data_IF_412559670692
#
_entry.id   IF_412559670692
#
_cell.length_a   1.000
_cell.length_b   1.000
_cell.length_c   1.000
_cell.angle_alpha   90.00
_cell.angle_beta   90.00
_cell.angle_gamma   90.00
#
_symmetry.space_group_name_H-M   'P 1'
#
loop_
_entity.id
_entity.type
_entity.pdbx_description
1 polymer ?
#
# COMPACT_ATOMS: atom_id res chain seq x y z
N UNK A 1 22.10 -5.97 -16.65
CA UNK A 1 21.40 -5.07 -16.31
C UNK A 1 22.81 -4.24 -15.09
N UNK A 2 22.88 -2.64 -15.15
CA UNK A 2 23.52 -2.42 -14.16
C UNK A 2 22.71 -1.93 -12.78
N UNK A 3 23.38 -1.82 -12.00
CA UNK A 3 22.66 -1.65 -10.32
C UNK A 3 23.90 -0.60 -9.40
N UNK A 4 23.19 0.08 -8.65
CA UNK A 4 23.89 1.00 -7.34
C UNK A 4 23.20 1.26 -6.60
N UNK A 5 24.20 0.38 -5.28
CA UNK A 5 23.52 0.00 -4.05
C UNK A 5 23.76 1.90 -3.30
N UNK A 6 22.32 1.82 -2.45
CA UNK A 6 22.44 2.98 -1.30
C UNK A 6 22.18 2.49 -0.11
N UNK A 7 22.83 3.03 1.02
CA UNK A 7 22.23 2.63 2.77
C UNK A 7 21.44 3.45 3.54
N UNK A 8 20.81 4.22 2.74
CA UNK A 8 20.35 5.61 3.89
C UNK A 8 18.85 5.00 4.04
N UNK A 9 18.37 5.48 5.12
CA UNK A 9 16.98 5.19 5.21
C UNK A 9 16.22 6.26 4.34
N UNK A 10 15.34 5.47 4.47
CA UNK A 10 13.92 5.94 3.76
C UNK A 10 12.63 7.32 4.64
N UNK A 11 13.61 6.70 5.82
CA UNK A 11 12.16 7.73 7.23
C UNK A 11 13.19 8.53 7.33
N UNK A 12 14.35 8.82 6.59
CA UNK A 12 15.16 10.21 6.89
C UNK A 12 14.59 10.97 5.26
N UNK A 13 14.23 12.05 6.11
CA UNK A 13 13.83 12.89 4.72
C UNK A 13 15.34 13.26 4.02
N UNK A 14 16.60 13.69 4.19
CA UNK A 14 17.47 14.25 3.34
C UNK A 14 17.67 12.76 2.85
N UNK A 15 17.94 11.34 3.44
CA UNK A 15 18.48 9.98 3.22
C UNK A 15 17.68 9.47 2.15
N UNK A 16 16.42 9.73 2.08
CA UNK A 16 15.78 9.37 0.74
C UNK A 16 15.92 10.35 -0.39
N UNK A 17 16.32 11.69 0.27
CA UNK A 17 17.01 12.70 -1.32
C UNK A 17 18.22 11.69 -1.54
N UNK A 18 19.31 11.30 -0.97
CA UNK A 18 20.16 10.77 -1.32
C UNK A 18 20.14 9.59 -2.25
N UNK A 19 18.88 8.97 -1.89
CA UNK A 19 18.63 7.55 -2.49
C UNK A 19 18.08 8.03 -3.81
N UNK A 20 17.59 8.97 -4.35
CA UNK A 20 17.09 9.55 -5.72
C UNK A 20 18.71 10.04 -6.23
N UNK A 21 19.38 11.04 -5.64
CA UNK A 21 20.60 11.51 -6.30
C UNK A 21 21.52 9.87 -6.74
N UNK A 22 21.45 9.23 -6.30
CA UNK A 22 22.75 7.68 -6.18
C UNK A 22 21.68 7.12 -7.42
N UNK A 23 20.39 7.07 -7.85
CA UNK A 23 20.04 6.55 -9.08
C UNK A 23 20.38 7.98 -10.49
N UNK A 24 20.57 8.85 -10.27
CA UNK A 24 20.66 10.30 -11.20
C UNK A 24 22.09 9.83 -11.23
N UNK A 25 23.08 10.31 -10.34
CA UNK A 25 24.37 9.72 -10.36
C UNK A 25 24.72 9.02 -11.34
N UNK A 26 24.27 7.64 -11.06
CA UNK A 26 24.84 6.46 -11.57
C UNK A 26 24.42 5.96 -12.92
N UNK A 27 23.06 6.51 -13.64
CA UNK A 27 21.90 6.02 -14.51
C UNK A 27 21.53 7.62 -15.60
N UNK A 28 21.50 8.57 -14.77
CA UNK A 28 21.45 10.08 -15.58
C UNK A 28 20.19 10.45 -15.58
N UNK A 29 19.03 9.88 -15.05
CA UNK A 29 18.08 9.73 -14.85
C UNK A 29 17.19 9.23 -14.18
N UNK A 30 15.43 9.18 -13.44
CA UNK A 30 14.77 8.69 -13.13
C UNK A 30 13.30 8.64 -13.26
N UNK A 31 13.35 7.50 -14.04
CA UNK A 31 11.86 7.08 -14.31
C UNK A 31 10.63 6.20 -13.81
N UNK A 32 11.21 5.23 -12.87
CA UNK A 32 10.06 4.54 -12.13
C UNK A 32 11.04 4.48 -10.80
N UNK A 33 9.92 4.96 -9.70
CA UNK A 33 10.03 4.81 -8.08
C UNK A 33 8.74 3.41 -7.51
N UNK A 34 9.45 2.77 -6.97
CA UNK A 34 8.95 1.49 -6.49
C UNK A 34 9.37 1.92 -4.97
N UNK A 35 8.06 1.51 -4.22
CA UNK A 35 8.53 2.37 -2.58
C UNK A 35 7.78 0.61 -2.29
N UNK A 36 9.00 0.14 -2.04
CA UNK A 36 9.08 -1.52 -0.93
C UNK A 36 9.47 -1.46 0.48
N UNK A 37 10.23 -0.42 0.51
CA UNK A 37 10.33 -0.60 2.02
C UNK A 37 9.73 -0.78 3.14
N UNK A 38 10.10 -1.65 4.24
CA UNK A 38 8.75 -1.59 4.79
C UNK A 38 9.70 -2.49 6.33
N UNK A 39 9.36 -2.12 7.30
CA UNK A 39 9.23 -3.05 9.04
C UNK A 39 7.90 -3.54 9.23
N UNK A 40 8.13 -4.75 9.96
CA UNK A 40 6.86 -5.27 11.08
C UNK A 40 7.27 -5.09 12.37
N UNK A 41 5.98 -4.61 13.43
CA UNK A 41 6.38 -4.64 14.93
C UNK A 41 4.67 -4.80 14.99
N UNK A 42 4.37 -6.02 15.27
CA UNK A 42 3.24 -6.33 14.95
C UNK A 42 2.90 -6.35 16.68
N UNK A 43 2.11 -6.03 17.05
CA UNK A 43 1.27 -5.61 18.14
C UNK A 43 0.03 -5.74 18.69
N UNK A 44 -1.25 -6.24 19.70
CA UNK A 44 -2.09 -6.01 20.03
C UNK A 44 -2.73 -4.40 20.20
N UNK A 45 -3.45 -3.73 20.12
CA UNK A 45 -3.71 -2.15 19.88
C UNK A 45 -2.99 -1.77 21.63
N UNK A 46 -3.77 -2.91 22.82
CA UNK A 46 -3.97 -2.80 24.04
C UNK A 46 -2.29 -2.97 24.75
N UNK A 47 -0.81 -3.59 23.66
CA UNK A 47 0.15 -4.19 24.36
C UNK A 47 1.36 -3.09 23.23
N UNK A 48 0.53 -2.56 22.08
CA UNK A 48 1.69 -1.42 21.31
C UNK A 48 2.10 -0.54 22.09
N UNK A 49 3.29 -0.72 21.81
CA UNK A 49 3.60 0.72 22.82
C UNK A 49 4.14 2.07 21.35
N UNK A 50 4.40 3.25 21.85
CA UNK A 50 4.73 4.56 20.96
C UNK A 50 5.36 4.36 19.68
N UNK A 51 6.68 3.21 20.15
CA UNK A 51 8.32 3.30 19.44
C UNK A 51 7.70 2.67 18.45
N UNK A 52 7.30 1.49 18.39
CA UNK A 52 6.59 0.39 17.73
C UNK A 52 6.02 1.04 16.98
N UNK A 53 4.73 1.69 16.99
CA UNK A 53 3.95 2.24 15.99
C UNK A 53 4.60 3.46 15.29
N UNK A 54 5.70 4.27 16.06
CA UNK A 54 6.16 5.18 15.19
C UNK A 54 7.09 4.79 13.86
N UNK A 55 8.04 3.91 14.42
CA UNK A 55 8.76 2.66 13.71
C UNK A 55 7.70 2.50 12.21
N UNK A 56 6.92 2.29 12.14
CA UNK A 56 6.33 1.27 11.06
C UNK A 56 5.63 2.46 10.38
N UNK A 57 4.98 3.48 10.83
CA UNK A 57 4.46 4.67 10.28
C UNK A 57 5.78 5.39 9.36
N UNK A 58 7.46 5.73 10.58
CA UNK A 58 7.99 6.02 9.61
C UNK A 58 9.00 6.01 8.43
N UNK A 59 9.00 4.39 7.94
CA UNK A 59 9.35 3.85 7.48
C UNK A 59 7.92 3.26 6.29
N UNK A 60 7.48 2.93 6.23
CA UNK A 60 6.03 2.98 5.30
C UNK A 60 5.21 4.40 4.54
N UNK A 61 4.72 4.83 6.03
CA UNK A 61 3.94 6.14 4.89
C UNK A 61 4.79 7.01 5.06
N UNK A 62 5.75 7.75 6.12
CA UNK A 62 6.76 8.51 5.91
C UNK A 62 8.15 8.35 5.08
N UNK A 63 8.62 7.14 4.81
CA UNK A 63 9.21 6.89 3.92
C UNK A 63 9.11 6.95 2.40
N UNK A 64 7.76 6.72 2.05
CA UNK A 64 7.14 6.41 0.78
C UNK A 64 7.08 8.10 0.37
N UNK A 65 6.20 8.73 1.42
CA UNK A 65 6.01 10.16 0.56
C UNK A 65 7.71 11.06 0.56
N UNK A 66 8.77 10.89 1.33
CA UNK A 66 9.80 11.28 1.39
C UNK A 66 10.76 10.93 -0.08
N UNK A 67 10.66 9.63 -0.45
CA UNK A 67 11.18 9.25 -2.02
C UNK A 67 10.63 9.53 -2.89
N UNK A 68 9.03 9.63 -2.78
CA UNK A 68 8.40 10.51 -3.94
C UNK A 68 8.46 11.99 -3.94
N UNK A 69 8.53 12.38 -2.80
CA UNK A 69 8.88 14.19 -2.59
C UNK A 69 9.84 14.50 -3.39
N UNK A 70 11.17 13.63 -3.80
CA UNK A 70 12.35 14.12 -4.25
C UNK A 70 12.30 13.46 -5.68
N UNK A 71 11.10 12.40 -6.06
CA UNK A 71 11.40 11.84 -7.37
C UNK A 71 10.49 12.70 -8.36
N UNK A 72 9.20 13.35 -7.80
CA UNK A 72 8.24 13.60 -8.81
C UNK A 72 8.47 14.85 -9.20
N UNK A 73 9.10 15.49 -8.83
CA UNK A 73 10.19 17.11 -9.24
C UNK A 73 11.01 16.41 -10.79
N UNK A 74 11.43 15.70 -10.47
CA UNK A 74 12.50 14.97 -12.22
C UNK A 74 11.55 14.73 -12.89
N UNK A 75 10.58 13.73 -12.19
CA UNK A 75 9.39 12.81 -13.26
C UNK A 75 8.99 14.11 -13.97
N UNK A 76 8.33 15.17 -12.94
CA UNK A 76 7.53 16.39 -13.82
C UNK A 76 8.23 17.07 -14.81
N UNK A 77 9.26 17.29 -14.56
CA UNK A 77 10.56 17.89 -15.37
C UNK A 77 11.02 16.89 -16.80
N UNK A 78 10.97 15.52 -16.68
CA UNK A 78 11.15 14.94 -17.67
C UNK A 78 9.97 14.61 -18.79
N UNK A 79 8.35 15.25 -17.93
CA UNK A 79 7.20 14.72 -18.66
C UNK A 79 7.02 13.29 -18.14
N UNK A 80 7.74 12.40 -17.90
CA UNK A 80 7.59 10.86 -17.69
C UNK A 80 7.81 10.42 -16.12
N UNK A 81 6.94 9.61 -15.56
CA UNK A 81 7.42 8.93 -14.57
C UNK A 81 6.07 7.84 -14.14
N UNK A 82 7.10 6.22 -13.67
CA UNK A 82 5.71 5.58 -13.06
C UNK A 82 6.26 5.62 -11.40
N UNK A 83 5.19 5.42 -10.89
CA UNK A 83 5.05 5.38 -8.93
C UNK A 83 4.44 4.18 -8.78
N UNK A 84 5.00 2.90 -8.21
CA UNK A 84 4.72 1.85 -7.68
C UNK A 84 4.95 1.76 -6.31
N UNK A 85 3.21 1.81 -5.54
CA UNK A 85 3.53 1.87 -4.54
C UNK A 85 3.03 0.56 -3.64
N UNK A 86 3.84 -0.17 -2.20
CA UNK A 86 3.49 -1.47 -1.68
C UNK A 86 2.62 -1.22 -0.60
N UNK A 87 1.42 -1.17 -0.67
CA UNK A 87 0.39 -1.13 0.10
C UNK A 87 -0.15 -2.54 0.90
N UNK A 88 -0.65 -3.20 1.19
CA UNK A 88 -0.97 -4.54 1.86
C UNK A 88 -2.79 -4.42 2.02
N UNK A 89 -3.12 -5.63 2.77
CA UNK A 89 -4.80 -6.25 2.16
C UNK A 89 -4.59 -5.71 4.02
N UNK A 90 -4.02 -5.69 4.87
CA UNK A 90 -4.18 -5.05 6.27
C UNK A 90 -5.15 -3.78 5.84
N UNK A 91 -3.95 -3.04 5.48
CA UNK A 91 -4.29 -1.28 5.09
C UNK A 91 -6.01 -1.71 4.39
N UNK A 92 -6.66 -2.23 3.79
CA UNK A 92 -7.30 -2.32 3.02
C UNK A 92 -8.74 -3.17 3.76
N UNK A 93 -8.05 -4.17 4.59
CA UNK A 93 -9.44 -4.67 5.64
C UNK A 93 -9.18 -5.14 7.75
N UNK A 94 -7.99 -4.35 7.62
CA UNK A 94 -7.77 -4.68 8.87
C UNK A 94 -7.29 -6.02 8.86
N UNK A 95 -5.92 -6.08 9.84
CA UNK A 95 -5.01 -7.28 10.30
C UNK A 95 -5.15 -7.07 11.80
N UNK A 96 -5.72 -8.47 12.43
CA UNK A 96 -5.22 -8.77 14.00
C UNK A 96 -3.56 -8.06 14.07
N UNK A 97 -3.53 -7.50 15.52
CA UNK A 97 -2.35 -7.03 15.67
C UNK A 97 -1.43 -6.15 14.84
N UNK A 98 -1.99 -5.40 13.86
CA UNK A 98 -1.75 -4.72 12.94
C UNK A 98 -1.69 -3.20 13.30
N UNK A 99 -2.51 -2.34 14.06
CA UNK A 99 -2.67 -1.38 14.10
C UNK A 99 -2.12 -0.19 13.29
N UNK A 100 -0.70 0.11 13.70
CA UNK A 100 0.40 0.71 13.06
C UNK A 100 0.58 0.25 11.42
N UNK A 101 0.91 -0.79 11.00
CA UNK A 101 1.43 -1.84 10.00
C UNK A 101 -0.50 -1.25 8.91
N UNK A 102 -1.61 -1.68 9.62
CA UNK A 102 -2.34 -1.45 8.90
C UNK A 102 -2.90 0.05 8.46
N UNK A 103 -2.67 0.91 9.69
CA UNK A 103 -2.73 2.52 9.47
C UNK A 103 -1.64 3.04 8.27
N UNK A 104 -0.45 2.59 8.46
CA UNK A 104 0.45 3.00 7.64
C UNK A 104 0.04 2.64 6.11
N UNK A 105 0.02 0.99 5.93
CA UNK A 105 -0.22 0.74 4.21
C UNK A 105 -1.94 1.95 3.63
N UNK A 106 -3.00 1.55 5.34
CA UNK A 106 -4.01 2.50 4.13
C UNK A 106 -3.36 3.74 3.54
N UNK A 107 -2.54 4.54 4.61
CA UNK A 107 -2.13 5.39 4.05
C UNK A 107 -1.52 6.14 2.87
N UNK A 108 -0.80 4.48 2.64
CA UNK A 108 -0.15 4.91 1.22
C UNK A 108 -0.97 4.69 -0.06
N UNK A 109 -2.62 3.67 0.25
CA UNK A 109 -3.28 4.31 -0.69
C UNK A 109 -4.17 5.90 -1.01
N UNK A 110 -4.13 6.17 -0.03
CA UNK A 110 -4.76 7.23 0.25
C UNK A 110 -4.01 8.22 -0.54
N UNK A 111 -2.07 8.40 -0.21
CA UNK A 111 -1.32 9.15 -1.07
C UNK A 111 -1.20 8.94 -2.71
N UNK A 112 -1.36 7.53 -3.14
CA UNK A 112 -1.92 6.95 -4.71
C UNK A 112 -2.67 7.98 -5.08
N UNK A 113 -3.34 7.64 -4.42
CA UNK A 113 -5.37 8.36 -5.26
C UNK A 113 -4.56 9.85 -5.41
N UNK A 114 -4.15 10.25 -4.21
CA UNK A 114 -3.91 12.07 -4.76
C UNK A 114 -2.82 12.68 -5.59
N UNK A 115 -1.71 11.33 -5.59
CA UNK A 115 -0.82 11.35 -6.55
C UNK A 115 -1.11 11.65 -7.61
N UNK A 116 -1.90 10.21 -7.81
CA UNK A 116 -2.57 10.07 -9.18
C UNK A 116 -3.20 10.96 -9.92
N UNK A 117 -4.27 11.93 -9.04
CA UNK A 117 -4.32 12.98 -9.70
C UNK A 117 -4.02 14.06 -9.72
N UNK A 118 -2.86 14.30 -9.14
CA UNK A 118 -1.61 15.60 -8.99
C UNK A 118 -1.20 15.56 -10.25
N UNK A 119 -0.75 14.29 -10.33
CA UNK A 119 0.84 13.96 -11.37
C UNK A 119 0.57 13.81 -12.79
N UNK A 120 -1.24 13.20 -13.01
CA UNK A 120 -1.02 12.59 -14.58
C UNK A 120 -0.86 13.79 -15.21
N UNK A 121 -1.26 15.46 -15.21
CA UNK A 121 -1.04 15.86 -16.25
C UNK A 121 0.63 16.38 -16.42
N UNK A 122 1.37 15.77 -15.85
CA UNK A 122 2.75 15.44 -16.27
C UNK A 122 3.34 14.04 -16.81
N UNK A 123 2.45 13.33 -16.97
CA UNK A 123 2.77 11.92 -17.87
C UNK A 123 2.92 11.15 -17.00
N UNK A 124 2.75 11.40 -15.50
CA UNK A 124 2.84 10.46 -14.25
C UNK A 124 2.07 9.90 -13.96
N UNK A 125 2.06 8.11 -13.87
CA UNK A 125 0.99 7.05 -13.13
C UNK A 125 1.57 6.88 -12.05
N UNK A 126 0.50 6.77 -10.83
CA UNK A 126 0.88 6.35 -9.57
C UNK A 126 -0.13 5.11 -9.70
N UNK A 127 0.45 4.17 -8.78
CA UNK A 127 -0.60 3.07 -8.35
C UNK A 127 -0.07 2.33 -7.56
N UNK A 128 -0.77 1.56 -6.59
CA UNK A 128 -0.45 0.38 -5.45
C UNK A 128 -0.83 -0.88 -6.07
N UNK A 129 0.17 -1.61 -4.58
CA UNK A 129 0.05 -3.47 -5.35
C UNK A 129 -0.11 -3.61 -3.71
N UNK A 130 -1.25 -4.29 -2.89
CA UNK A 130 -0.50 -5.27 -1.86
C UNK A 130 -0.43 -6.71 -2.56
N UNK A 131 1.08 -6.70 -1.93
CA UNK A 131 1.53 -8.41 -2.55
C UNK A 131 1.13 -9.54 -1.23
N UNK A 132 1.32 -10.46 -2.01
CA UNK A 132 1.27 -11.81 -1.19
C UNK A 132 2.60 -12.55 -1.33
N UNK A 133 2.90 -13.75 -0.45
CA UNK A 133 3.90 -14.34 -0.22
C UNK A 133 4.61 -14.51 1.45
N UNK A 134 5.06 -16.00 0.95
CA UNK A 134 6.03 -16.45 2.33
C UNK A 134 7.38 -15.42 2.03
N UNK A 135 7.66 -14.43 3.48
CA UNK A 135 8.94 -14.09 3.10
C UNK A 135 9.41 -13.94 4.71
N UNK A 136 10.77 -13.50 4.71
CA UNK A 136 11.01 -13.63 6.51
C UNK A 136 10.32 -12.46 7.14
N UNK A 137 9.30 -11.82 6.71
CA UNK A 137 8.17 -10.85 7.73
C UNK A 137 7.24 -11.47 7.83
N UNK A 138 6.79 -12.72 7.28
CA UNK A 138 5.68 -13.41 7.00
C UNK A 138 6.08 -14.94 8.21
N UNK A 139 7.37 -15.29 7.85
CA UNK A 139 7.97 -16.63 8.62
C UNK A 139 7.75 -16.54 9.85
N UNK A 140 7.92 -16.07 10.89
CA UNK A 140 7.18 -15.72 11.91
C UNK A 140 5.89 -16.41 12.57
N UNK A 141 5.62 -16.44 11.62
CA UNK A 141 3.98 -17.13 11.85
C UNK A 141 3.70 -18.17 11.31
N UNK A 142 5.02 -19.09 10.83
CA UNK A 142 5.02 -20.79 10.21
C UNK A 142 6.17 -21.15 10.18
N UNK A 143 6.71 -21.60 11.99
CA UNK A 143 7.82 -21.88 11.65
C UNK A 143 8.31 -23.14 11.26
N UNK A 144 7.17 -24.09 10.84
CA UNK A 144 7.32 -25.67 10.67
C UNK A 144 7.15 -25.45 9.02
N UNK A 145 6.96 -24.95 8.27
CA UNK A 145 6.83 -25.01 7.15
C UNK A 145 8.36 -25.21 6.56
N UNK A 146 8.51 -26.58 5.77
CA UNK A 146 9.89 -26.66 5.41
C UNK A 146 10.35 -26.64 3.71
N UNK A 147 8.99 -26.34 3.11
CA UNK A 147 8.72 -25.93 1.88
C UNK A 147 7.88 -24.60 1.07
N UNK A 148 8.13 -23.71 1.22
CA UNK A 148 7.28 -22.54 0.57
C UNK A 148 6.69 -23.33 -0.73
N UNK A 149 5.19 -22.88 -0.52
CA UNK A 149 4.03 -23.25 -1.29
C UNK A 149 4.23 -22.51 -3.09
N UNK A 150 4.02 -22.88 -3.65
CA UNK A 150 4.50 -22.44 -5.08
C UNK A 150 4.04 -21.27 -5.01
N UNK A 151 2.66 -21.41 -5.32
CA UNK A 151 2.03 -19.60 -5.10
C UNK A 151 2.19 -18.96 -3.81
N UNK A 152 2.91 -19.48 -2.89
CA UNK A 152 2.92 -18.23 -1.76
C UNK A 152 4.91 -17.68 -2.16
N UNK A 153 5.39 -18.29 -3.75
CA UNK A 153 6.51 -17.52 -4.03
C UNK A 153 6.07 -16.14 -4.33
N UNK A 154 7.06 -14.98 -3.24
CA UNK A 154 7.30 -13.33 -3.58
C UNK A 154 7.72 -13.34 -5.05
N UNK A 155 8.48 -14.11 -5.97
CA UNK A 155 8.77 -13.61 -7.38
C UNK A 155 7.58 -13.40 -8.33
N UNK A 156 6.51 -14.10 -7.87
CA UNK A 156 5.36 -13.75 -8.56
C UNK A 156 4.71 -12.67 -8.35
N UNK A 157 4.96 -11.62 -7.42
CA UNK A 157 4.72 -10.35 -7.26
C UNK A 157 5.11 -9.31 -8.57
N UNK A 158 6.63 -9.70 -8.78
CA UNK A 158 7.21 -8.94 -9.55
C UNK A 158 6.36 -8.41 -11.16
N UNK A 159 5.83 -9.49 -11.56
CA UNK A 159 5.45 -9.36 -12.99
C UNK A 159 4.49 -7.98 -13.18
N UNK A 160 3.74 -8.00 -12.35
CA UNK A 160 2.69 -6.89 -12.28
C UNK A 160 3.33 -5.59 -12.01
N UNK A 161 3.66 -5.67 -11.10
CA UNK A 161 5.05 -4.54 -10.81
C UNK A 161 5.66 -4.02 -12.01
N UNK A 162 6.28 -4.89 -12.60
CA UNK A 162 6.96 -4.64 -13.41
C UNK A 162 6.11 -4.31 -14.70
N UNK A 163 4.85 -4.27 -15.09
CA UNK A 163 3.65 -4.36 -16.39
C UNK A 163 3.63 -2.35 -15.48
N UNK A 164 3.36 -2.46 -14.68
CA UNK A 164 2.59 -1.13 -13.86
C UNK A 164 3.81 -0.09 -14.00
N UNK A 165 4.93 -0.28 -14.22
CA UNK A 165 6.10 0.55 -14.08
C UNK A 165 6.46 0.44 -15.68
N UNK A 166 5.65 -0.13 -16.35
CA UNK A 166 6.31 -0.33 -18.18
C UNK A 166 5.57 1.06 -18.89
N UNK A 167 5.65 1.32 -20.12
CA UNK A 167 5.05 2.39 -21.18
C UNK A 167 3.57 1.62 -21.41
N UNK A 168 3.45 0.42 -21.58
CA UNK A 168 2.11 -0.30 -21.74
C UNK A 168 1.35 -0.31 -20.21
N UNK A 169 1.61 0.21 -19.41
CA UNK A 169 0.33 0.93 -18.71
C UNK A 169 0.38 2.01 -18.20
N UNK A 170 0.48 2.95 -19.42
CA UNK A 170 0.61 4.26 -19.62
C UNK A 170 -1.23 5.30 -18.85
N UNK A 171 -2.23 4.38 -19.45
CA UNK A 171 -3.35 4.27 -19.26
C UNK A 171 -4.42 3.95 -17.67
N UNK A 172 -3.28 2.86 -16.88
CA UNK A 172 -3.52 2.78 -15.60
C UNK A 172 -2.77 3.70 -14.38
N UNK A 173 -4.07 4.67 -13.72
CA UNK A 173 -3.42 5.29 -13.05
C UNK A 173 -4.55 5.44 -11.63
N UNK A 174 -4.01 5.84 -10.55
CA UNK A 174 -4.85 5.97 -9.36
C UNK A 174 -5.96 4.21 -9.07
N UNK A 175 -4.78 3.37 -9.27
CA UNK A 175 -5.08 1.78 -8.75
C UNK A 175 -4.75 1.28 -7.82
N UNK A 176 -5.57 0.16 -7.31
CA UNK A 176 -4.81 -0.84 -6.32
C UNK A 176 -4.91 -2.07 -6.19
N UNK A 177 -4.36 -2.86 -6.55
CA UNK A 177 -4.21 -3.69 -6.94
C UNK A 177 -3.56 -4.78 -5.92
N UNK A 178 -3.80 -6.26 -6.30
CA UNK A 178 -3.09 -7.47 -4.89
C UNK A 178 -2.79 -8.95 -5.70
N UNK A 179 -2.20 -9.48 -5.13
CA UNK A 179 -2.26 -10.79 -5.41
C UNK A 179 -2.83 -11.73 -4.57
N UNK A 180 -2.96 -13.23 -5.35
CA UNK A 180 -4.05 -14.01 -4.30
C UNK A 180 -3.53 -15.67 -4.85
N UNK A 181 -2.46 -16.14 -4.14
CA UNK A 181 -2.20 -17.25 -4.88
C UNK A 181 -1.65 -16.51 -6.45
N UNK A 182 -1.60 -17.63 -7.51
CA UNK A 182 -1.59 -17.66 -9.16
C UNK A 182 -1.98 -16.02 -9.54
N UNK A 183 -2.98 -15.50 -8.72
CA UNK A 183 -4.12 -14.40 -9.69
C UNK A 183 -3.83 -13.03 -8.95
N UNK A 184 -4.05 -11.94 -10.05
CA UNK A 184 -4.29 -10.65 -9.59
C UNK A 184 -5.41 -10.30 -9.03
N UNK A 185 -5.50 -9.12 -9.07
CA UNK A 185 -6.89 -8.47 -8.21
C UNK A 185 -6.23 -7.15 -8.17
N UNK A 186 -7.68 -6.38 -9.04
CA UNK A 186 -8.05 -5.04 -8.80
C UNK A 186 -9.05 -5.22 -7.53
N UNK A 187 -8.35 -3.73 -6.47
CA UNK A 187 -9.74 -3.47 -5.16
C UNK A 187 -10.20 -1.89 -6.32
N UNK A 188 -11.38 -2.12 -5.82
CA UNK A 188 -12.38 -1.15 -6.41
C UNK A 188 -11.74 0.29 -4.97
N UNK A 189 -11.61 1.48 -5.48
CA UNK A 189 -11.62 2.10 -4.30
C UNK A 189 -13.06 2.43 -3.64
N UNK A 190 -12.95 3.40 -2.22
CA UNK A 190 -14.03 3.05 -1.45
C UNK A 190 -15.48 3.71 -2.62
N UNK A 191 -16.50 3.58 -2.39
CA UNK A 191 -17.32 4.53 -3.02
C UNK A 191 -19.01 4.73 -2.13
N UNK A 192 -19.40 5.81 -1.91
CA UNK A 192 -20.61 5.69 -1.59
C UNK A 192 -21.94 4.58 -2.25
N UNK A 193 -22.28 3.93 -1.40
CA UNK A 193 -23.23 2.43 -2.10
C UNK A 193 -24.61 3.52 -1.46
N UNK A 194 -25.12 3.62 -0.44
CA UNK A 194 -26.28 4.02 0.43
C UNK A 194 -25.95 5.57 1.17
N UNK A 195 -27.11 6.38 1.22
CA UNK A 195 -27.91 7.46 1.59
C UNK A 195 -28.62 7.50 2.37
N UNK A 196 -28.86 7.42 3.80
CA UNK A 196 -30.03 8.42 4.30
C UNK A 196 -30.24 9.45 3.97
N UNK A 197 -31.37 10.25 3.36
CA UNK A 197 -31.25 11.96 3.64
C UNK A 197 -32.88 11.92 4.04
N UNK A 198 -32.61 13.57 4.94
CA UNK A 198 -33.72 13.75 5.42
C UNK A 198 -33.51 15.68 5.39
N UNK A 199 -35.02 16.27 5.28
CA UNK A 199 -34.32 17.86 4.61
C UNK A 199 -34.66 18.39 6.27
N UNK A 200 -33.38 19.23 7.00
CA UNK A 200 -33.85 19.52 8.22
C UNK A 200 -32.25 18.21 9.07
N UNK A 201 -31.85 17.48 8.03
CA UNK A 201 -31.39 16.80 9.52
C UNK A 201 -31.47 15.88 10.29
N UNK A 202 -31.05 14.94 10.65
CA UNK A 202 -31.63 13.92 11.57
C UNK A 202 -31.12 14.18 13.08
N UNK A 203 -32.16 13.58 14.04
CA UNK A 203 -31.93 13.49 15.14
C UNK A 203 -31.32 11.99 15.63
N UNK A 204 -30.49 11.74 16.88
CA UNK A 204 -30.11 9.98 17.12
C UNK A 204 -31.30 9.39 17.13
N UNK A 205 -32.27 9.11 17.65
CA UNK A 205 -33.54 8.95 17.43
C UNK A 205 -34.31 8.18 16.39
N UNK A 206 -33.98 9.41 15.66
CA UNK A 206 -34.25 8.77 14.09
C UNK A 206 -33.48 8.03 13.32
N UNK A 207 -31.66 8.16 13.46
CA UNK A 207 -30.68 7.24 13.00
C UNK A 207 -31.09 6.15 13.19
N UNK A 208 -31.45 5.87 14.00
CA UNK A 208 -31.49 4.37 15.27
C UNK A 208 -32.66 4.06 14.71
N UNK A 209 -33.59 4.66 14.06
CA UNK A 209 -34.94 4.03 13.65
C UNK A 209 -35.04 3.41 11.80
N UNK A 210 -34.24 4.03 11.71
CA UNK A 210 -33.48 3.98 10.12
C UNK A 210 -32.23 3.56 9.30
N UNK A 211 -31.57 3.39 10.37
CA UNK A 211 -30.19 2.85 10.07
C UNK A 211 -30.14 1.98 9.50
N UNK A 212 -30.76 0.65 10.16
CA UNK A 212 -30.73 -0.97 9.51
C UNK A 212 -31.25 -1.16 8.07
N UNK A 213 -32.56 -0.35 7.98
CA UNK A 213 -33.05 -0.70 7.12
C UNK A 213 -32.41 0.21 5.34
N UNK A 214 -31.97 1.22 5.43
CA UNK A 214 -30.97 1.84 4.60
C UNK A 214 -29.12 1.77 4.83
N UNK A 215 -28.57 1.95 5.76
CA UNK A 215 -27.04 2.05 5.98
C UNK A 215 -26.78 0.75 6.35
N UNK A 216 -27.50 0.04 7.46
CA UNK A 216 -27.00 -1.52 8.61
C UNK A 216 -27.36 -2.28 7.07
N UNK A 217 -27.63 -2.55 5.56
CA UNK A 217 -28.02 -3.69 4.89
C UNK A 217 -25.79 -3.38 4.21
N UNK A 218 -25.30 -2.42 4.12
CA UNK A 218 -24.61 -2.74 3.46
C UNK A 218 -23.19 -2.23 3.94
N UNK A 219 -23.28 -2.57 5.37
CA UNK A 219 -22.72 -2.96 6.44
C UNK A 219 -21.25 -4.36 5.51
N UNK A 220 -19.75 -3.93 5.73
CA UNK A 220 -19.13 -5.10 5.64
C UNK A 220 -18.32 -5.58 6.84
N UNK A 221 -17.88 -7.20 6.42
CA UNK A 221 -17.04 -7.60 7.78
C UNK A 221 -15.62 -6.60 7.44
N UNK A 222 -15.10 -6.90 8.72
CA UNK A 222 -13.50 -5.94 8.60
C UNK A 222 -12.77 -7.73 8.80
N UNK A 223 -11.18 -7.31 9.07
CA UNK A 223 -10.68 -8.25 8.74
C UNK A 223 -9.95 -8.99 7.81
N UNK A 224 -9.02 -9.70 7.80
CA UNK A 224 -8.48 -10.86 6.81
C UNK A 224 -9.49 -11.96 6.40
N UNK A 225 -9.96 -12.86 5.36
CA UNK A 225 -10.66 -14.04 5.55
C UNK A 225 -9.81 -14.87 6.13
N UNK A 226 -9.92 -15.58 7.24
CA UNK A 226 -9.45 -16.69 7.94
C UNK A 226 -8.42 -17.50 6.56
N UNK A 227 -7.44 -17.87 6.55
CA UNK A 227 -6.58 -17.94 5.42
C UNK A 227 -6.53 -19.95 5.48
N UNK A 228 -7.03 -20.26 4.24
CA UNK A 228 -7.01 -21.97 4.40
C UNK A 228 -6.33 -22.61 5.03
N UNK A 229 -5.14 -22.17 5.26
CA UNK A 229 -4.34 -23.40 5.81
C UNK A 229 -3.66 -22.25 7.37
N UNK A 230 -4.83 -21.40 7.65
CA UNK A 230 -4.77 -20.58 9.32
C UNK A 230 -6.07 -20.52 10.17
N UNK A 231 -6.70 -21.48 9.79
CA UNK A 231 -8.41 -21.85 10.03
C UNK A 231 -7.79 -22.97 10.91
N UNK A 232 -7.77 -23.34 12.07
CA UNK A 232 -7.98 -23.99 13.70
C UNK A 232 -7.02 -23.58 14.62
N UNK A 233 -7.70 -22.60 15.15
CA UNK A 233 -7.42 -23.02 16.63
C UNK A 233 -8.33 -23.01 17.01
#
# INVERSE_FOLDING_TARGET
>A
GRAAVNHDSVSDFEGAGRIIDTALEHFGQLDILVNNAGIVRDRTLVKMDEADYDAVVAVHQKGTFNTARHAAPLMKEAGYGRIVNITSSAGLRGNFGQTNYGAAKAAIMGMTFVWAVELARYGITVNAMAPAGATRMTQGLNDDAAEVPADQDPALNAPLVAYLASEAAADVNGQVFGRTGFGYTVFQTPRQVATMWQEGGWTPTQVAEHFHEVLGQHLQPVGMPAHPLLGKK
#
